data_IF_041376137895
#
_entry.id   IF_041376137895
#
_cell.length_a   1.000
_cell.length_b   1.000
_cell.length_c   1.000
_cell.angle_alpha   90.00
_cell.angle_beta   90.00
_cell.angle_gamma   90.00
#
_symmetry.space_group_name_H-M   'P 1'
#
loop_
_entity.id
_entity.type
_entity.pdbx_description
1 polymer ?
#
# COMPACT_ATOMS: atom_id res chain seq x y z
N UNK A 1 20.71 -4.97 -6.86
CA UNK A 1 19.27 -5.70 -6.30
C UNK A 1 18.29 -5.02 -5.50
N UNK A 2 17.11 -5.57 -6.10
CA UNK A 2 15.56 -5.17 -4.89
C UNK A 2 15.25 -6.44 -4.38
N UNK A 3 15.96 -7.02 -4.18
CA UNK A 3 16.08 -8.18 -3.07
C UNK A 3 16.25 -8.39 -1.58
N UNK A 4 14.79 -8.20 -1.02
CA UNK A 4 15.01 -7.73 -0.01
C UNK A 4 14.02 -8.82 1.40
N UNK A 5 13.74 -7.60 2.22
CA UNK A 5 12.81 -8.68 3.91
C UNK A 5 11.69 -7.85 3.65
N UNK A 6 10.58 -8.22 4.08
CA UNK A 6 9.57 -7.44 4.83
C UNK A 6 9.36 -7.35 6.49
N UNK A 7 9.78 -6.98 7.23
CA UNK A 7 9.20 -7.00 8.69
C UNK A 7 7.64 -6.63 8.67
N UNK A 8 6.75 -7.14 9.83
CA UNK A 8 5.35 -6.76 9.57
C UNK A 8 4.66 -6.79 11.08
N UNK A 9 4.89 -5.71 12.04
CA UNK A 9 4.59 -5.81 13.63
C UNK A 9 2.73 -6.28 13.14
N UNK A 10 2.75 -7.21 13.59
CA UNK A 10 1.00 -7.62 14.43
C UNK A 10 0.60 -6.31 15.20
N UNK A 11 1.29 -6.13 16.07
CA UNK A 11 0.94 -4.90 17.35
C UNK A 11 0.07 -4.27 16.87
N UNK A 12 1.13 -3.37 16.11
CA UNK A 12 1.10 -2.18 15.75
C UNK A 12 0.79 -1.85 13.84
N UNK A 13 0.81 -2.42 13.42
CA UNK A 13 0.48 -2.59 11.77
C UNK A 13 1.26 -2.07 11.34
N UNK A 14 2.63 -1.66 11.87
CA UNK A 14 4.20 -1.15 11.01
C UNK A 14 4.34 -2.41 9.80
N UNK A 15 4.95 -1.92 8.67
CA UNK A 15 5.81 -2.75 7.80
C UNK A 15 6.53 -1.80 7.60
N UNK A 16 8.37 -2.65 7.31
CA UNK A 16 9.36 -1.92 6.72
C UNK A 16 10.16 -3.06 6.06
N UNK A 17 10.46 -2.26 4.74
CA UNK A 17 11.42 -2.92 3.97
C UNK A 17 12.84 -3.11 4.39
N UNK A 18 13.86 -4.05 4.16
CA UNK A 18 15.34 -3.77 4.66
C UNK A 18 16.26 -4.55 3.71
N UNK A 19 17.15 -4.49 3.42
CA UNK A 19 17.84 -5.73 2.66
C UNK A 19 18.46 -6.31 3.59
N UNK A 20 18.52 -6.49 4.90
CA UNK A 20 19.12 -7.38 6.27
C UNK A 20 17.47 -7.55 7.08
N UNK A 21 17.34 -9.08 7.64
CA UNK A 21 16.56 -9.48 8.26
C UNK A 21 16.48 -8.77 9.49
N UNK A 22 15.09 -8.44 9.50
CA UNK A 22 14.72 -7.25 10.85
C UNK A 22 13.48 -8.13 11.50
N UNK A 23 13.73 -8.20 12.83
CA UNK A 23 12.66 -8.60 14.35
C UNK A 23 12.02 -8.01 14.86
N UNK A 24 12.14 -6.99 15.33
CA UNK A 24 11.78 -5.95 16.07
C UNK A 24 11.26 -4.64 15.89
N UNK A 25 10.10 -4.50 15.66
CA UNK A 25 9.36 -3.64 15.27
C UNK A 25 10.19 -2.02 15.72
N UNK A 26 10.14 -1.17 14.83
CA UNK A 26 10.93 0.06 15.14
C UNK A 26 9.95 1.13 15.87
N UNK A 27 8.54 1.18 15.88
CA UNK A 27 7.85 1.91 16.42
C UNK A 27 7.43 1.31 17.88
N UNK A 28 6.71 -0.04 17.93
CA UNK A 28 6.70 -0.31 19.10
C UNK A 28 7.69 -1.75 20.07
N UNK A 29 8.60 -1.66 19.56
CA UNK A 29 9.49 -2.24 19.62
C UNK A 29 9.00 -4.07 20.02
N UNK A 30 7.74 -4.53 19.46
CA UNK A 30 7.58 -5.81 19.95
C UNK A 30 8.12 -6.61 18.68
N UNK A 31 7.68 -7.96 18.82
CA UNK A 31 8.45 -8.71 17.53
C UNK A 31 7.93 -8.84 16.45
N UNK A 32 8.54 -8.23 15.78
CA UNK A 32 8.00 -8.50 13.95
C UNK A 32 8.33 -9.80 13.15
N UNK A 33 7.56 -9.92 12.77
CA UNK A 33 7.16 -11.54 11.66
C UNK A 33 7.88 -11.10 10.22
N UNK A 34 8.84 -11.78 10.05
CA UNK A 34 9.92 -11.67 8.70
C UNK A 34 9.28 -12.27 7.43
N UNK A 35 8.95 -11.49 6.04
CA UNK A 35 9.29 -12.43 4.79
C UNK A 35 9.93 -12.20 4.59
N UNK A 36 10.94 -13.25 3.40
CA UNK A 36 11.96 -12.81 2.73
C UNK A 36 12.86 -14.19 2.83
N UNK A 37 14.07 -14.06 1.51
CA UNK A 37 14.08 -13.22 0.41
C UNK A 37 13.40 -12.71 -0.61
N UNK A 38 12.70 -11.65 -0.65
CA UNK A 38 12.29 -11.76 -1.72
C UNK A 38 11.98 -10.29 -2.77
N UNK A 39 11.60 -10.07 -3.90
CA UNK A 39 11.25 -8.67 -4.20
C UNK A 39 10.17 -7.28 -3.87
N UNK A 40 11.78 -6.57 -3.62
CA UNK A 40 11.11 -5.70 -2.99
C UNK A 40 10.85 -3.78 -3.37
N UNK A 41 11.28 -4.25 -5.12
CA UNK A 41 11.72 -3.50 -5.93
C UNK A 41 9.95 -2.58 -6.52
N UNK A 42 10.09 -1.88 -7.32
CA UNK A 42 9.17 -0.94 -7.80
C UNK A 42 8.12 -2.76 -8.32
N UNK A 43 6.60 -2.83 -8.94
CA UNK A 43 6.29 -3.82 -9.34
C UNK A 43 5.79 -3.68 -10.83
N UNK A 44 5.40 -2.29 -10.86
CA UNK A 44 5.01 -1.78 -11.83
C UNK A 44 6.08 -0.82 -12.74
N UNK A 45 6.57 -1.17 -13.84
CA UNK A 45 6.69 0.49 -15.19
C UNK A 45 5.96 1.23 -15.61
N UNK A 46 6.17 2.37 -14.59
CA UNK A 46 4.89 2.84 -15.14
C UNK A 46 4.18 3.48 -16.81
N UNK A 47 5.82 3.69 -17.48
CA UNK A 47 5.51 4.23 -18.67
C UNK A 47 4.99 2.88 -19.52
N UNK A 48 5.21 1.88 -19.32
CA UNK A 48 4.92 0.30 -20.01
C UNK A 48 3.75 0.33 -19.40
N UNK A 49 2.93 0.48 -18.39
CA UNK A 49 1.73 0.86 -17.94
C UNK A 49 0.76 1.88 -18.45
N UNK A 50 1.10 2.87 -18.60
CA UNK A 50 0.85 3.96 -19.23
C UNK A 50 0.46 3.56 -20.82
N UNK A 51 1.33 2.91 -21.56
CA UNK A 51 1.51 2.75 -22.56
C UNK A 51 0.31 1.48 -23.17
N UNK A 52 0.45 0.65 -22.56
CA UNK A 52 -0.83 -0.32 -22.23
C UNK A 52 -2.59 0.34 -21.76
N UNK A 53 -2.70 1.48 -20.83
CA UNK A 53 -3.78 2.36 -21.07
C UNK A 53 -4.53 2.83 -22.51
N UNK A 54 -3.34 3.36 -23.05
CA UNK A 54 -3.86 3.77 -24.05
C UNK A 54 -3.58 2.97 -25.85
N UNK A 55 -3.40 1.63 -25.25
CA UNK A 55 -3.28 0.86 -26.17
C UNK A 55 -4.16 -0.55 -25.90
N UNK A 56 -5.45 -0.08 -24.82
CA UNK A 56 -6.28 -1.08 -24.54
C UNK A 56 -7.51 -1.34 -26.06
N UNK A 57 -7.99 -2.62 -26.36
CA UNK A 57 -8.81 -3.13 -27.48
C UNK A 57 -9.65 -2.48 -27.27
N UNK A 58 -10.61 -1.79 -28.47
CA UNK A 58 -12.38 -1.63 -27.96
C UNK A 58 -12.94 -2.59 -27.47
N UNK A 59 -12.55 -3.87 -27.44
CA UNK A 59 -13.33 -5.13 -27.12
C UNK A 59 -13.03 -5.86 -25.83
N UNK A 60 -11.98 -4.87 -25.10
CA UNK A 60 -11.59 -5.34 -23.80
C UNK A 60 -12.73 -4.74 -22.92
N UNK A 61 -12.91 -5.60 -21.52
CA UNK A 61 -13.82 -5.70 -20.75
C UNK A 61 -13.57 -4.18 -19.58
N UNK A 62 -14.32 -3.47 -19.70
CA UNK A 62 -14.29 -2.31 -18.79
C UNK A 62 -13.66 -2.64 -17.08
N UNK A 63 -13.71 -3.52 -17.19
CA UNK A 63 -12.59 -4.41 -15.53
C UNK A 63 -10.82 -4.27 -16.24
N UNK A 64 -10.82 -4.40 -17.35
CA UNK A 64 -9.39 -4.36 -17.84
C UNK A 64 -8.70 -3.16 -17.30
N UNK A 65 -9.75 -2.11 -18.41
CA UNK A 65 -9.17 -0.93 -17.88
C UNK A 65 -9.14 -0.21 -16.66
N UNK A 66 -10.34 -0.74 -15.86
CA UNK A 66 -9.76 -0.39 -14.24
C UNK A 66 -9.15 -0.56 -13.91
N UNK A 67 -8.17 -2.11 -13.71
CA UNK A 67 -7.31 -2.26 -13.07
C UNK A 67 -5.90 -1.68 -13.85
N UNK A 68 -5.62 -1.84 -15.18
CA UNK A 68 -4.30 -0.78 -15.55
C UNK A 68 -4.35 0.72 -14.80
N UNK A 69 -5.80 1.27 -15.00
CA UNK A 69 -5.47 2.77 -14.10
C UNK A 69 -5.09 2.37 -12.93
N UNK A 70 -5.80 1.61 -11.88
CA UNK A 70 -5.89 1.22 -10.68
C UNK A 70 -3.41 0.89 -10.78
N UNK A 71 -2.99 0.26 -11.41
CA UNK A 71 -1.82 -0.38 -12.11
C UNK A 71 -1.17 1.07 -11.61
N UNK A 72 -1.46 1.88 -12.84
CA UNK A 72 -1.00 3.52 -12.97
C UNK A 72 -0.57 4.19 -11.76
N UNK A 73 -1.79 4.39 -11.20
CA UNK A 73 -1.51 5.29 -10.05
C UNK A 73 -0.62 4.03 -8.76
N UNK A 74 -0.83 3.24 -8.74
CA UNK A 74 -0.25 2.14 -7.62
C UNK A 74 1.66 2.09 -8.35
N UNK A 75 1.83 2.48 -9.72
CA UNK A 75 3.60 2.01 -9.93
C UNK A 75 4.48 2.33 -9.06
N UNK A 76 4.52 4.18 -8.54
CA UNK A 76 5.68 4.64 -7.72
C UNK A 76 5.22 4.66 -6.38
N UNK A 77 4.28 3.72 -6.13
CA UNK A 77 4.13 3.24 -4.51
C UNK A 77 4.97 2.25 -3.66
N UNK A 78 4.66 2.32 -2.81
CA UNK A 78 5.93 1.95 -1.83
C UNK A 78 5.39 0.44 -1.58
N UNK A 79 6.42 -1.18 -1.47
CA UNK A 79 6.58 -2.09 -1.75
C UNK A 79 4.76 -3.06 -1.05
N UNK A 80 4.61 -2.62 0.15
CA UNK A 80 3.42 -2.17 0.84
C UNK A 80 2.53 -2.12 1.27
N UNK A 81 0.79 -2.65 1.47
CA UNK A 81 -0.06 -1.74 1.04
C UNK A 81 -1.10 -1.63 2.74
N UNK A 82 -1.66 -1.38 3.27
CA UNK A 82 -2.76 -1.24 4.62
C UNK A 82 -4.14 -1.69 3.75
N UNK A 83 -5.19 -1.96 4.57
CA UNK A 83 -6.38 -2.30 4.34
C UNK A 83 -7.34 -1.46 5.31
N UNK A 84 -8.32 -1.21 4.71
CA UNK A 84 -9.56 0.09 6.01
C UNK A 84 -9.71 -1.21 7.08
N UNK A 85 -10.03 -2.55 7.11
CA UNK A 85 -10.34 -3.12 7.82
C UNK A 85 -9.22 -3.33 8.73
N UNK A 86 -7.97 -3.61 8.13
CA UNK A 86 -7.09 -3.38 9.10
C UNK A 86 -6.72 -2.65 10.54
N UNK A 87 -7.11 -1.22 9.60
CA UNK A 87 -6.68 -0.14 10.19
C UNK A 87 -7.94 0.51 11.37
N UNK A 88 -9.61 -0.30 10.83
CA UNK A 88 -10.63 -0.26 11.76
C UNK A 88 -10.76 -0.86 12.50
N UNK A 89 -9.87 -2.10 12.72
CA UNK A 89 -9.92 -3.48 13.83
C UNK A 89 -9.03 -2.76 14.98
N UNK A 90 -7.77 -2.49 14.33
CA UNK A 90 -6.53 -1.65 15.37
C UNK A 90 -7.05 -0.55 16.01
N UNK A 91 -8.49 0.02 15.40
CA UNK A 91 -8.75 1.75 16.19
C UNK A 91 -10.39 1.57 17.09
N UNK A 92 -10.38 0.02 16.49
CA UNK A 92 -12.01 -0.36 17.20
C UNK A 92 -12.72 0.85 16.57
N UNK A 93 -13.11 0.89 15.34
CA UNK A 93 -13.79 2.29 14.74
C UNK A 93 -14.46 1.17 13.40
N UNK A 94 -15.78 2.23 13.12
CA UNK A 94 -16.05 2.02 11.37
C UNK A 94 -15.04 2.16 10.89
N UNK A 95 -14.93 1.42 9.69
CA UNK A 95 -13.67 1.97 8.02
C UNK A 95 -14.90 3.18 7.43
N UNK A 96 -13.79 3.95 7.09
CA UNK A 96 -14.01 5.09 6.41
C UNK A 96 -14.24 4.69 4.50
N UNK A 97 -14.94 5.26 4.08
CA UNK A 97 -14.65 4.70 2.63
C UNK A 97 -12.90 5.11 1.93
N UNK A 98 -12.80 4.03 0.85
CA UNK A 98 -11.30 4.10 0.44
C UNK A 98 -10.71 5.15 -0.22
N UNK A 99 -11.90 6.29 -0.85
CA UNK A 99 -11.44 7.21 -1.24
C UNK A 99 -11.44 8.44 -0.34
N UNK A 100 -11.66 8.63 0.66
CA UNK A 100 -11.72 9.27 1.85
C UNK A 100 -9.95 9.48 2.31
N UNK A 101 -9.74 8.01 2.51
CA UNK A 101 -8.51 8.14 3.73
C UNK A 101 -7.22 8.46 2.18
N UNK A 102 -7.66 8.02 1.44
CA UNK A 102 -6.36 8.24 0.20
C UNK A 102 -6.51 9.88 0.11
N UNK A 103 -7.87 10.75 0.18
CA UNK A 103 -7.45 11.99 0.11
C UNK A 103 -7.30 12.58 1.12
N UNK A 104 -7.44 12.23 2.16
CA UNK A 104 -6.74 12.69 3.63
C UNK A 104 -5.52 12.78 3.66
N UNK A 105 -4.91 11.66 2.96
CA UNK A 105 -3.53 11.24 3.20
C UNK A 105 -2.49 12.43 2.06
N UNK A 106 -3.08 12.95 0.61
CA UNK A 106 -2.65 13.51 0.14
C UNK A 106 -3.13 14.90 0.62
N UNK A 107 -4.13 15.41 1.40
CA UNK A 107 -4.24 16.24 2.16
C UNK A 107 -3.17 16.62 2.96
N UNK A 108 -2.74 15.66 3.66
CA UNK A 108 -1.52 15.95 4.56
C UNK A 108 0.16 15.87 3.98
N UNK A 109 -0.32 15.89 2.63
CA UNK A 109 1.03 15.62 2.03
C UNK A 109 1.66 14.21 1.93
N UNK A 110 0.87 13.26 2.12
CA UNK A 110 1.58 12.08 1.86
C UNK A 110 1.26 11.51 0.43
N UNK A 111 2.02 10.53 -0.18
CA UNK A 111 1.81 9.82 -1.62
C UNK A 111 0.69 8.63 -0.77
N UNK A 112 -0.57 8.82 -1.77
CA UNK A 112 -1.64 7.49 -1.54
C UNK A 112 -2.06 7.06 -2.68
N UNK A 113 -2.77 5.62 -3.18
CA UNK A 113 -3.03 5.42 -4.07
C UNK A 113 -4.30 4.23 -4.24
N UNK A 114 -4.92 3.62 -4.51
CA UNK A 114 -5.79 2.53 -4.11
C UNK A 114 -4.40 1.24 -4.66
N UNK A 115 -4.38 0.36 -4.28
CA UNK A 115 -4.19 -0.92 -4.97
C UNK A 115 -5.19 -1.69 -5.75
N UNK A 116 -4.18 -2.76 -6.55
CA UNK A 116 -4.87 -3.54 -7.31
C UNK A 116 -5.21 -5.13 -6.87
N UNK A 117 -4.43 -5.47 -5.58
CA UNK A 117 -3.98 -6.51 -4.39
C UNK A 117 -5.50 -6.55 -3.49
N UNK A 118 -5.70 -5.95 -3.23
CA UNK A 118 -7.43 -5.50 -2.10
C UNK A 118 -7.92 -4.50 -2.52
N UNK A 119 -9.92 -4.53 -2.65
CA UNK A 119 -10.59 -3.63 -3.23
C UNK A 119 -10.83 -2.72 -1.84
N UNK A 120 -10.14 -2.73 -0.67
CA UNK A 120 -10.35 -2.03 0.63
C UNK A 120 -8.87 -1.73 1.13
N UNK A 121 -7.85 -1.56 -0.41
CA UNK A 121 -6.28 -1.56 0.05
C UNK A 121 -5.78 -0.94 -0.57
N UNK A 122 -5.11 0.25 0.17
CA UNK A 122 -4.17 1.89 -0.20
C UNK A 122 -2.63 1.46 -0.18
N UNK A 123 -1.73 2.21 -0.69
CA UNK A 123 -0.63 2.01 -0.42
C UNK A 123 -0.28 3.37 -0.35
N UNK A 124 0.32 3.81 0.43
CA UNK A 124 1.45 5.14 1.00
C UNK A 124 2.55 5.02 1.48
N UNK A 125 3.41 6.57 1.51
CA UNK A 125 4.35 6.81 2.37
C UNK A 125 4.77 6.66 3.99
N UNK A 126 3.48 7.17 4.41
CA UNK A 126 3.07 7.43 5.34
C UNK A 126 3.30 6.45 6.30
N UNK A 127 3.44 6.54 7.72
CA UNK A 127 3.84 5.69 9.01
C UNK A 127 2.50 5.22 9.08
N UNK A 128 2.58 4.15 10.02
CA UNK A 128 1.08 3.80 10.19
C UNK A 128 0.95 4.34 11.56
N UNK A 129 1.29 5.34 12.57
CA UNK A 129 1.13 5.98 13.47
C UNK A 129 0.03 6.97 12.91
N UNK A 130 1.01 7.80 11.69
CA UNK A 130 0.21 8.92 11.42
C UNK A 130 -1.07 8.47 10.19
N UNK A 131 -0.98 6.84 9.80
CA UNK A 131 -2.42 6.91 8.87
C UNK A 131 -3.39 6.52 9.89
N UNK A 132 -2.96 6.47 11.22
CA UNK A 132 -4.33 5.88 12.26
C UNK A 132 -4.89 7.34 12.84
N UNK A 133 -3.82 8.30 13.19
CA UNK A 133 -4.36 9.81 13.25
C UNK A 133 -5.17 10.00 11.79
N UNK A 134 -5.17 9.97 10.67
CA UNK A 134 -5.59 10.90 10.04
C UNK A 134 -7.00 9.75 9.33
N UNK A 135 -6.82 8.60 10.09
CA UNK A 135 -8.36 7.96 9.66
C UNK A 135 -9.30 8.19 10.78
N UNK A 136 -9.11 8.62 12.34
CA UNK A 136 -9.95 9.23 12.60
C UNK A 136 -10.15 10.46 12.47
N UNK A 137 -9.73 11.33 11.60
CA UNK A 137 -10.48 12.70 11.39
C UNK A 137 -12.06 12.48 10.98
#
# INVERSE_FOLDING_TARGET
>A
DNIGYIAHCKTCGNRHVSHEPITICSLCSSKAELAGPLWTGKLFQKDFVAQMLDNIPERADKKCQKAIQKALLESDMPACYYTLDEIAEQLKSAPIPLEQIISRLQQAGFSASPTLFNPTGFRTDCKIDRIKEIFSL
#
